data_IF_312227775944
#
_entry.id   IF_312227775944
#
_cell.length_a   1.000
_cell.length_b   1.000
_cell.length_c   1.000
_cell.angle_alpha   90.00
_cell.angle_beta   90.00
_cell.angle_gamma   90.00
#
_symmetry.space_group_name_H-M   'P 1'
#
loop_
_entity.id
_entity.type
_entity.pdbx_description
1 polymer ?
#
# COMPACT_ATOMS: atom_id res chain seq x y z
N UNK A 1 -24.65 1.72 3.29
CA UNK A 1 -23.86 3.18 3.30
C UNK A 1 -22.87 3.59 3.61
N UNK A 2 -21.87 2.93 4.84
CA UNK A 2 -20.95 2.94 4.35
C UNK A 2 -19.58 2.24 3.31
N UNK A 3 -19.88 1.31 3.18
CA UNK A 3 -19.31 1.00 1.69
C UNK A 3 -18.61 1.91 0.68
N UNK A 4 -20.02 2.55 0.38
CA UNK A 4 -20.46 3.82 -0.67
C UNK A 4 -19.47 4.79 -0.24
N UNK A 5 -19.47 5.16 1.03
CA UNK A 5 -18.63 6.07 1.49
C UNK A 5 -17.07 5.61 1.26
N UNK A 6 -16.73 4.49 1.82
CA UNK A 6 -15.35 4.22 1.55
C UNK A 6 -14.41 4.07 0.22
N UNK A 7 -15.64 3.87 -0.49
CA UNK A 7 -15.36 3.85 -2.46
C UNK A 7 -15.07 5.43 -2.38
N UNK A 8 -16.40 6.33 -2.10
CA UNK A 8 -16.06 7.44 -2.85
C UNK A 8 -14.61 8.37 -2.21
N UNK A 9 -14.10 8.03 -0.87
CA UNK A 9 -12.47 8.44 0.01
C UNK A 9 -11.71 8.20 -1.09
N UNK A 10 -11.20 6.45 -1.29
CA UNK A 10 -10.42 6.03 -2.39
C UNK A 10 -10.34 6.68 -3.93
N UNK A 11 -11.67 6.87 -4.44
CA UNK A 11 -11.84 7.52 -5.54
C UNK A 11 -11.34 8.59 -5.33
N UNK A 12 -11.99 9.44 -4.51
CA UNK A 12 -11.09 10.95 -4.00
C UNK A 12 -9.85 11.21 -4.21
N UNK A 13 -9.26 9.76 -3.14
CA UNK A 13 -7.88 10.45 -3.11
C UNK A 13 -6.85 10.27 -4.13
N UNK A 14 -7.53 9.12 -5.00
CA UNK A 14 -6.77 8.13 -6.63
C UNK A 14 -7.04 9.36 -7.60
N UNK A 15 -7.84 10.53 -7.44
CA UNK A 15 -7.99 11.58 -8.41
C UNK A 15 -7.18 13.20 -7.90
N UNK A 16 -6.91 13.10 -6.69
CA UNK A 16 -6.09 14.00 -6.24
C UNK A 16 -4.80 13.54 -6.15
N UNK A 17 -4.56 12.48 -6.07
CA UNK A 17 -3.07 11.89 -6.58
C UNK A 17 -2.66 12.14 -8.16
N UNK A 18 -3.58 11.64 -8.91
CA UNK A 18 -3.76 11.78 -10.28
C UNK A 18 -3.20 13.21 -10.62
N UNK A 19 -4.32 14.16 -10.19
CA UNK A 19 -4.10 15.55 -10.62
C UNK A 19 -2.38 16.03 -10.65
N UNK A 20 -1.78 15.67 -8.92
CA UNK A 20 -0.52 16.44 -8.17
C UNK A 20 0.76 15.87 -9.07
N UNK A 21 0.35 14.64 -9.76
CA UNK A 21 1.24 13.72 -10.66
C UNK A 21 1.59 14.36 -12.00
N UNK A 22 0.17 14.57 -12.91
CA UNK A 22 0.20 14.77 -13.89
C UNK A 22 1.04 16.71 -13.54
N UNK A 23 0.16 17.24 -13.11
CA UNK A 23 1.01 18.66 -12.81
C UNK A 23 2.57 18.83 -12.62
N UNK A 24 2.96 17.72 -11.54
CA UNK A 24 4.75 17.59 -11.30
C UNK A 24 5.24 16.92 -13.08
N UNK A 25 4.60 16.63 -13.54
CA UNK A 25 5.46 15.74 -14.91
C UNK A 25 5.11 16.85 -15.67
N UNK A 26 4.45 18.03 -15.66
CA UNK A 26 4.11 19.02 -16.87
C UNK A 26 4.82 20.33 -15.89
N UNK A 27 5.69 20.04 -15.30
CA UNK A 27 6.89 20.57 -14.70
C UNK A 27 6.48 22.33 -14.14
N UNK A 28 5.08 22.23 -13.71
CA UNK A 28 4.38 23.23 -13.19
C UNK A 28 4.34 23.93 -11.58
N UNK A 29 5.07 22.62 -11.07
CA UNK A 29 5.56 22.25 -9.70
C UNK A 29 6.36 22.03 -9.32
N UNK A 30 7.42 22.72 -8.54
CA UNK A 30 8.84 22.37 -7.99
C UNK A 30 8.90 21.83 -7.16
N UNK A 31 7.95 20.79 -6.10
CA UNK A 31 7.82 20.20 -5.21
C UNK A 31 8.48 18.93 -5.75
N UNK A 32 9.60 18.55 -3.90
CA UNK A 32 9.79 17.05 -3.75
C UNK A 32 8.54 16.10 -4.43
N UNK A 33 9.00 15.08 -5.17
CA UNK A 33 8.31 14.17 -5.45
C UNK A 33 7.69 13.29 -4.28
N UNK A 34 7.80 13.36 -3.24
CA UNK A 34 7.79 12.79 -1.72
C UNK A 34 6.32 13.81 -1.34
N UNK A 35 6.23 14.73 -1.73
CA UNK A 35 4.79 15.69 -1.50
C UNK A 35 3.60 15.64 -2.30
N UNK A 36 3.96 14.78 -3.72
CA UNK A 36 3.13 14.34 -4.95
C UNK A 36 2.36 13.02 -4.16
N UNK A 37 2.95 12.30 -3.51
CA UNK A 37 2.84 10.83 -3.05
C UNK A 37 2.07 11.19 -1.91
N UNK A 38 2.01 12.23 -1.15
CA UNK A 38 1.32 12.76 0.40
C UNK A 38 -0.09 11.97 0.16
N UNK A 39 -1.23 12.04 -1.16
CA UNK A 39 -2.02 11.59 -0.73
C UNK A 39 -2.65 10.40 -0.07
N UNK A 40 -1.53 9.23 -1.04
CA UNK A 40 -1.37 8.07 -1.09
C UNK A 40 -0.66 7.75 0.21
N UNK A 41 0.02 8.17 0.80
CA UNK A 41 0.73 7.97 1.50
C UNK A 41 -0.05 7.94 2.97
N UNK A 42 -0.84 9.11 3.00
CA UNK A 42 -1.63 9.22 4.84
C UNK A 42 -2.77 8.03 4.21
N UNK A 43 -3.62 7.63 2.91
CA UNK A 43 -4.31 6.62 2.71
C UNK A 43 -3.75 5.11 3.63
N UNK A 44 -2.29 4.90 3.07
CA UNK A 44 -2.05 3.54 3.51
C UNK A 44 -1.17 3.78 4.51
N UNK A 45 -1.28 4.91 5.66
CA UNK A 45 -0.90 5.06 7.09
C UNK A 45 -2.15 4.85 7.68
N UNK A 46 -3.78 5.42 7.06
CA UNK A 46 -4.78 5.22 7.76
C UNK A 46 -5.24 3.84 7.91
N UNK A 47 -5.32 2.95 6.51
CA UNK A 47 -4.76 1.70 6.86
C UNK A 47 -4.36 0.63 7.62
N UNK A 48 -2.50 1.12 7.70
CA UNK A 48 -2.01 0.69 8.11
C UNK A 48 -2.64 0.87 9.64
N UNK A 49 -2.84 1.73 10.93
CA UNK A 49 -2.96 2.11 11.91
C UNK A 49 -4.92 1.28 12.01
N UNK A 50 -5.42 1.25 11.08
CA UNK A 50 -6.60 0.46 11.44
C UNK A 50 -6.49 -1.20 11.91
N UNK A 51 -5.46 -1.64 10.74
CA UNK A 51 -4.80 -3.08 11.01
C UNK A 51 -4.14 -3.34 12.17
N UNK A 52 -3.33 -2.22 12.65
CA UNK A 52 -2.82 -2.53 14.17
C UNK A 52 -3.82 -2.32 14.82
N UNK A 53 -4.94 -1.46 15.12
CA UNK A 53 -6.06 -1.25 16.57
C UNK A 53 -6.65 -2.66 15.92
N UNK A 54 -7.18 -3.39 15.23
CA UNK A 54 -7.56 -5.15 14.67
C UNK A 54 -6.68 -5.42 15.30
N UNK A 55 -5.34 -6.22 14.92
CA UNK A 55 -4.04 -6.46 15.80
C UNK A 55 -4.90 -6.57 16.93
N UNK A 56 -4.24 -5.19 17.87
CA UNK A 56 -4.06 -5.17 18.96
C UNK A 56 -5.66 -5.52 19.90
N UNK A 57 -6.96 -5.72 19.30
CA UNK A 57 -8.28 -6.32 19.98
C UNK A 57 -8.55 -7.56 19.50
N UNK A 58 -7.70 -7.98 18.66
CA UNK A 58 -7.59 -9.40 18.50
C UNK A 58 -6.69 -10.10 19.11
N UNK A 59 -5.71 -9.90 19.86
CA UNK A 59 -4.92 -9.87 20.63
C UNK A 59 -5.34 -10.07 22.22
N UNK A 60 -6.04 -9.08 22.37
CA UNK A 60 -7.01 -8.72 23.30
C UNK A 60 -7.75 -9.96 23.72
N UNK A 61 -8.86 -10.14 22.44
CA UNK A 61 -9.36 -11.27 22.67
C UNK A 61 -9.18 -12.45 22.90
N UNK A 62 -7.95 -13.00 22.47
CA UNK A 62 -7.79 -14.27 22.52
C UNK A 62 -7.95 -15.42 21.61
N UNK A 63 -8.11 -14.60 20.04
CA UNK A 63 -9.00 -15.44 18.91
C UNK A 63 -7.57 -15.61 18.09
N UNK A 64 -6.70 -16.69 18.33
CA UNK A 64 -5.47 -16.76 17.77
C UNK A 64 -5.66 -17.05 16.28
N UNK A 65 -6.35 -17.90 15.20
CA UNK A 65 -6.75 -18.33 14.20
C UNK A 65 -6.57 -17.03 13.04
N UNK A 66 -7.03 -15.45 13.31
CA UNK A 66 -6.86 -14.70 12.66
C UNK A 66 -5.51 -14.00 12.59
N UNK A 67 -4.72 -13.89 12.96
CA UNK A 67 -3.48 -13.36 13.74
C UNK A 67 -2.69 -13.47 12.39
N UNK A 68 -2.42 -14.86 11.92
CA UNK A 68 -1.47 -14.81 10.77
C UNK A 68 -1.99 -14.59 9.25
N UNK A 69 -3.04 -14.10 9.53
CA UNK A 69 -3.89 -12.95 8.05
C UNK A 69 -3.29 -11.51 8.36
N UNK A 70 -3.75 -11.44 9.80
CA UNK A 70 -3.65 -9.85 9.63
C UNK A 70 -1.61 -9.09 9.67
N UNK A 71 -1.78 -10.15 9.95
CA UNK A 71 0.40 -10.09 9.86
C UNK A 71 0.99 -10.52 8.49
N UNK A 72 0.21 -10.79 7.60
CA UNK A 72 0.42 -11.07 5.67
C UNK A 72 0.03 -9.66 5.44
N UNK A 73 -1.45 -9.38 5.44
CA UNK A 73 -1.51 -8.27 5.59
C UNK A 73 -0.64 -6.73 5.75
N UNK A 74 -0.21 -6.54 7.24
CA UNK A 74 0.92 -5.78 7.48
C UNK A 74 1.71 -5.51 6.78
N UNK A 75 2.58 -6.91 6.62
CA UNK A 75 4.01 -7.55 5.48
C UNK A 75 3.33 -6.72 4.55
N UNK A 76 2.26 -6.69 3.73
CA UNK A 76 1.90 -6.36 2.34
C UNK A 76 2.04 -4.86 2.27
N UNK A 77 1.46 -4.34 3.15
CA UNK A 77 1.46 -2.67 3.56
C UNK A 77 2.47 -2.05 3.43
N UNK A 78 3.46 -2.36 4.34
CA UNK A 78 4.43 -2.16 4.59
C UNK A 78 5.92 -2.26 3.55
N UNK A 79 5.35 -2.98 2.33
CA UNK A 79 6.45 -3.39 1.29
C UNK A 79 5.69 -2.57 0.14
N UNK A 80 4.86 -2.19 0.41
CA UNK A 80 3.96 -1.35 -0.38
C UNK A 80 4.34 -0.03 -0.35
N UNK A 81 4.09 0.31 0.96
CA UNK A 81 4.73 1.65 1.47
C UNK A 81 6.13 1.61 0.87
N UNK A 82 7.19 0.67 1.17
CA UNK A 82 8.67 0.81 0.91
C UNK A 82 8.63 0.62 -0.89
N UNK A 83 7.68 0.36 -0.94
CA UNK A 83 8.02 0.61 -3.29
C UNK A 83 7.54 2.08 -3.25
N UNK A 84 6.47 2.58 -2.73
CA UNK A 84 6.33 4.02 -2.99
C UNK A 84 7.18 5.28 -2.60
N UNK A 85 8.14 4.90 -1.56
CA UNK A 85 9.44 5.28 -1.33
C UNK A 85 10.63 4.83 -2.33
N UNK A 86 10.75 4.19 -2.44
CA UNK A 86 11.61 3.48 -3.64
C UNK A 86 11.32 4.15 -5.15
N UNK A 87 10.16 4.16 -5.33
CA UNK A 87 9.66 5.48 -6.38
C UNK A 87 9.99 6.80 -6.09
N UNK A 88 9.70 7.39 -5.35
CA UNK A 88 9.70 8.83 -5.01
C UNK A 88 11.27 8.88 -5.28
N UNK A 89 12.35 8.29 -4.91
CA UNK A 89 13.40 8.42 -4.87
C UNK A 89 14.01 8.13 -5.82
N UNK A 90 13.69 7.12 -7.03
CA UNK A 90 13.96 7.03 -8.21
C UNK A 90 13.31 8.23 -9.13
N UNK A 91 12.68 9.17 -8.66
CA UNK A 91 11.96 9.85 -9.45
C UNK A 91 12.16 11.36 -9.07
N UNK A 92 12.74 11.65 -7.74
CA UNK A 92 13.43 12.94 -7.11
C UNK A 92 15.17 12.90 -7.88
N UNK A 93 16.06 11.73 -7.63
CA UNK A 93 17.18 11.76 -8.40
C UNK A 93 17.64 10.97 -9.86
N UNK A 94 17.25 11.17 -10.63
CA UNK A 94 17.52 10.51 -12.05
C UNK A 94 18.97 10.49 -12.17
N UNK A 95 20.18 11.29 -11.80
CA UNK A 95 21.70 11.04 -11.54
C UNK A 95 21.90 9.30 -11.14
N UNK A 96 21.29 9.40 -9.85
CA UNK A 96 21.64 8.32 -9.15
C UNK A 96 20.96 7.21 -10.23
N UNK A 97 21.39 6.33 -10.65
CA UNK A 97 21.33 5.19 -11.73
C UNK A 97 20.77 4.02 -10.41
N UNK A 98 19.98 3.88 -10.54
CA UNK A 98 19.19 3.22 -9.53
C UNK A 98 18.56 2.00 -10.39
N UNK A 99 19.49 0.93 -10.89
CA UNK A 99 18.46 -0.01 -11.52
C UNK A 99 17.04 -0.05 -11.52
N UNK A 100 16.64 -0.02 -12.98
CA UNK A 100 14.91 -0.14 -12.53
C UNK A 100 14.20 -1.25 -12.18
N UNK A 101 15.11 -2.43 -12.34
CA UNK A 101 15.19 -3.81 -11.22
C UNK A 101 15.04 -3.14 -9.67
N UNK A 102 15.91 -2.69 -9.00
CA UNK A 102 15.53 -2.67 -7.97
C UNK A 102 14.53 -2.29 -7.12
N UNK A 103 13.57 -0.63 -8.73
CA UNK A 103 12.67 -0.35 -7.93
C UNK A 103 11.44 -1.37 -7.96
N UNK A 104 11.54 -2.07 -9.38
CA UNK A 104 10.61 -2.80 -9.00
C UNK A 104 10.38 -4.11 -8.10
N UNK A 105 11.74 -4.30 -7.62
CA UNK A 105 12.22 -5.21 -6.61
C UNK A 105 10.47 -5.78 -5.66
N UNK A 106 10.26 -5.10 -4.57
CA UNK A 106 9.17 -5.05 -3.76
C UNK A 106 7.90 -5.20 -4.15
N UNK A 107 8.00 -4.52 -5.82
CA UNK A 107 6.41 -5.18 -6.53
C UNK A 107 6.79 -6.88 -6.59
N UNK A 108 8.18 -7.25 -7.29
CA UNK A 108 7.81 -8.46 -7.52
C UNK A 108 7.44 -9.71 -6.52
N UNK A 109 8.10 -9.42 -5.34
CA UNK A 109 7.99 -9.87 -3.71
C UNK A 109 6.17 -9.46 -3.49
N UNK A 110 5.56 -8.59 -3.77
CA UNK A 110 4.14 -8.44 -3.55
C UNK A 110 3.54 -9.49 -3.88
N UNK A 111 3.47 -9.29 -5.19
CA UNK A 111 2.78 -10.40 -6.39
C UNK A 111 2.09 -11.36 -5.99
N UNK A 112 3.84 -12.39 -6.06
CA UNK A 112 3.42 -13.60 -5.14
C UNK A 112 2.94 -13.94 -3.66
N UNK A 113 3.45 -12.64 -3.15
CA UNK A 113 2.54 -12.64 -1.59
C UNK A 113 1.08 -12.55 -1.74
N UNK A 114 0.49 -12.12 -2.41
CA UNK A 114 -0.49 -11.99 -2.75
C UNK A 114 -1.64 -12.86 -3.23
N UNK A 115 -1.06 -13.51 -4.44
CA UNK A 115 -0.96 -14.65 -4.81
C UNK A 115 -1.44 -16.05 -3.98
N UNK A 116 -0.22 -16.21 -3.17
CA UNK A 116 -0.43 -17.59 -2.75
C UNK A 116 -1.27 -17.32 -1.02
N UNK A 117 -1.22 -15.78 -0.71
CA UNK A 117 -2.77 -15.79 0.55
C UNK A 117 -3.91 -15.73 0.04
N UNK A 118 -4.00 -15.43 -1.38
CA UNK A 118 -5.59 -15.93 -1.69
C UNK A 118 -5.62 -17.60 -2.03
N UNK A 119 -4.68 -18.07 -2.11
CA UNK A 119 -4.71 -19.08 -2.64
C UNK A 119 -4.69 -20.12 -1.87
N UNK A 120 -4.14 -19.64 -0.09
CA UNK A 120 -4.43 -20.76 0.97
C UNK A 120 -5.73 -20.38 1.63
N UNK A 121 -6.11 -19.21 1.10
CA UNK A 121 -7.62 -18.83 1.75
C UNK A 121 -8.99 -19.62 0.59
N UNK A 122 -8.93 -19.96 -0.38
CA UNK A 122 -9.15 -20.29 -1.73
C UNK A 122 -9.52 -22.13 -1.19
N UNK A 123 -8.51 -22.65 -0.47
CA UNK A 123 -8.20 -24.29 -1.11
C UNK A 123 -8.77 -24.58 0.65
N UNK A 124 -8.43 -23.77 2.19
CA UNK A 124 -9.27 -23.68 2.90
C UNK A 124 -10.58 -23.71 2.85
N UNK A 125 -11.29 -22.52 2.13
CA UNK A 125 -12.81 -22.62 1.98
C UNK A 125 -13.23 -23.61 1.06
N UNK A 126 -12.77 -24.03 -0.07
CA UNK A 126 -12.85 -25.31 -0.25
C UNK A 126 -12.74 -26.52 0.17
N UNK A 127 -12.50 -26.67 1.29
CA UNK A 127 -12.36 -28.26 1.76
C UNK A 127 -13.54 -28.05 3.47
N UNK A 128 -13.86 -26.99 3.61
CA UNK A 128 -15.88 -26.96 4.58
C UNK A 128 -16.80 -26.27 3.42
#
# INVERSE_FOLDING_TARGET
>A
MAVLHRALFTWFNMLIFLILLVLRLDQKISWNWFLVFVPMYLYDNILLIYIVFNMISHCKNGRINNLQREIWYMMAVILKLCAQILICLKLEAPHWSLPAKAVLAPFWLLLPILAVEVFIHLIHQSRY
#
